data_IF_957186433843
#
_entry.id   IF_957186433843
#
_cell.length_a   1.000
_cell.length_b   1.000
_cell.length_c   1.000
_cell.angle_alpha   90.00
_cell.angle_beta   90.00
_cell.angle_gamma   90.00
#
_symmetry.space_group_name_H-M   'P 1'
#
loop_
_entity.id
_entity.type
_entity.pdbx_description
1 polymer ?
#
# COMPACT_ATOMS: atom_id res chain seq x y z
N UNK A 1 -71.60 27.68 -29.90
CA UNK A 1 -70.83 29.30 -30.26
C UNK A 1 -69.37 28.69 -29.40
N UNK A 2 -68.42 29.22 -30.78
CA UNK A 2 -67.22 28.66 -31.30
C UNK A 2 -66.07 29.41 -29.91
N UNK A 3 -65.76 28.80 -29.16
CA UNK A 3 -64.48 29.01 -28.68
C UNK A 3 -63.21 28.54 -28.81
N UNK A 4 -62.36 29.75 -29.77
CA UNK A 4 -61.06 29.80 -30.75
C UNK A 4 -60.03 28.97 -30.32
N UNK A 5 -59.72 27.77 -31.03
CA UNK A 5 -58.56 27.88 -30.52
C UNK A 5 -57.23 28.27 -31.10
N UNK A 6 -56.59 28.75 -29.43
CA UNK A 6 -55.58 30.09 -29.75
C UNK A 6 -54.32 29.02 -30.18
N UNK A 7 -54.47 28.95 -31.65
CA UNK A 7 -53.32 28.52 -32.35
C UNK A 7 -52.20 29.66 -32.06
N UNK A 8 -51.28 29.51 -30.88
CA UNK A 8 -49.62 30.30 -31.12
C UNK A 8 -48.74 29.81 -31.81
N UNK A 9 -48.90 30.12 -32.82
CA UNK A 9 -47.76 29.71 -33.49
C UNK A 9 -46.42 30.68 -33.14
N UNK A 10 -45.39 29.75 -32.54
CA UNK A 10 -44.31 29.95 -31.53
C UNK A 10 -43.72 31.57 -32.25
N UNK A 11 -43.13 31.99 -31.43
CA UNK A 11 -43.09 33.29 -32.15
C UNK A 11 -41.38 33.13 -32.83
N UNK A 12 -40.80 33.70 -34.02
CA UNK A 12 -39.76 33.00 -34.25
C UNK A 12 -37.98 32.80 -33.42
N UNK A 13 -38.99 34.22 -32.95
CA UNK A 13 -37.76 34.36 -31.53
C UNK A 13 -37.78 33.88 -30.57
N UNK A 14 -38.56 32.86 -30.34
CA UNK A 14 -38.27 31.40 -29.53
C UNK A 14 -37.79 30.45 -29.64
N UNK A 15 -38.54 30.21 -30.95
CA UNK A 15 -37.37 28.91 -31.76
C UNK A 15 -36.13 29.35 -31.68
N UNK A 16 -35.70 30.44 -31.90
CA UNK A 16 -33.62 30.53 -31.96
C UNK A 16 -33.90 30.55 -30.81
N UNK A 17 -34.06 30.74 -29.47
CA UNK A 17 -33.74 30.52 -28.34
C UNK A 17 -33.52 29.52 -27.72
N UNK A 18 -34.79 28.75 -27.68
CA UNK A 18 -34.62 27.25 -27.62
C UNK A 18 -33.88 26.53 -28.41
N UNK A 19 -32.89 26.44 -29.29
CA UNK A 19 -32.15 26.19 -30.34
C UNK A 19 -31.15 26.33 -29.63
N UNK A 20 -30.46 27.69 -29.29
CA UNK A 20 -29.24 28.51 -28.28
C UNK A 20 -29.52 27.76 -27.09
N UNK A 21 -30.37 27.22 -26.59
CA UNK A 21 -30.98 26.75 -25.26
C UNK A 21 -30.48 24.99 -25.53
N UNK A 22 -30.64 24.62 -26.13
CA UNK A 22 -30.30 22.95 -26.74
C UNK A 22 -28.67 22.75 -27.10
N UNK A 23 -28.23 23.66 -27.99
CA UNK A 23 -26.68 23.04 -28.23
C UNK A 23 -26.02 24.08 -26.67
N UNK A 24 -25.83 24.69 -25.95
CA UNK A 24 -25.83 24.91 -24.35
C UNK A 24 -25.96 23.54 -23.68
N UNK A 25 -27.04 22.70 -23.73
CA UNK A 25 -27.12 21.92 -22.85
C UNK A 25 -26.58 20.78 -23.22
N UNK A 26 -26.30 20.75 -24.42
CA UNK A 26 -24.94 19.27 -25.44
C UNK A 26 -23.82 19.75 -25.15
N UNK A 27 -23.48 20.58 -24.62
CA UNK A 27 -22.40 20.92 -24.21
C UNK A 27 -22.14 20.98 -22.37
N UNK A 28 -22.98 21.06 -22.04
CA UNK A 28 -23.15 21.04 -20.53
C UNK A 28 -23.40 19.28 -20.09
N UNK A 29 -23.63 18.40 -21.12
CA UNK A 29 -23.69 17.23 -20.99
C UNK A 29 -22.62 16.28 -21.30
N UNK A 30 -21.55 17.29 -22.63
CA UNK A 30 -20.26 16.85 -22.70
C UNK A 30 -19.31 17.43 -21.37
N UNK A 31 -19.06 18.32 -20.76
CA UNK A 31 -18.57 18.97 -19.70
C UNK A 31 -18.84 17.68 -18.55
N UNK A 32 -20.36 17.70 -18.39
CA UNK A 32 -20.43 16.26 -17.09
C UNK A 32 -20.05 15.33 -17.56
N UNK A 33 -20.11 14.77 -18.86
CA UNK A 33 -19.65 13.33 -19.19
C UNK A 33 -17.92 13.16 -18.92
N UNK A 34 -16.92 14.62 -19.49
CA UNK A 34 -15.67 14.39 -18.88
C UNK A 34 -15.53 14.47 -17.77
N UNK A 35 -16.16 15.48 -16.71
CA UNK A 35 -15.70 15.39 -15.25
C UNK A 35 -16.11 13.75 -14.93
N UNK A 36 -17.21 13.07 -15.10
CA UNK A 36 -17.21 11.73 -14.35
C UNK A 36 -16.00 11.11 -14.79
N UNK A 37 -15.56 11.44 -16.14
CA UNK A 37 -14.72 10.53 -16.87
C UNK A 37 -13.20 10.97 -15.71
N UNK A 38 -13.39 12.31 -15.75
CA UNK A 38 -11.76 12.87 -14.85
C UNK A 38 -11.83 12.14 -13.49
N UNK A 39 -13.12 12.19 -12.39
CA UNK A 39 -13.63 11.49 -11.60
C UNK A 39 -13.11 10.43 -11.52
N UNK A 40 -13.38 9.20 -12.52
CA UNK A 40 -12.90 8.03 -12.30
C UNK A 40 -11.30 7.61 -12.75
N UNK A 41 -10.94 8.75 -13.13
CA UNK A 41 -9.46 8.58 -13.12
C UNK A 41 -8.83 8.53 -12.21
N UNK A 42 -9.40 9.81 -11.24
CA UNK A 42 -8.54 10.27 -10.05
C UNK A 42 -8.78 8.89 -8.74
N UNK A 43 -10.01 8.34 -8.86
CA UNK A 43 -10.13 7.38 -8.38
C UNK A 43 -8.82 6.02 -8.62
N UNK A 44 -8.94 5.60 -9.76
CA UNK A 44 -7.61 4.66 -10.44
C UNK A 44 -6.31 5.54 -9.93
N UNK A 45 -6.26 6.47 -9.80
CA UNK A 45 -4.70 7.11 -9.83
C UNK A 45 -4.80 6.67 -8.13
N UNK A 46 -5.44 7.16 -7.43
CA UNK A 46 -5.51 6.54 -5.81
C UNK A 46 -5.49 5.27 -5.85
N UNK A 47 -6.11 4.33 -6.58
CA UNK A 47 -5.44 3.20 -6.17
C UNK A 47 -4.06 2.77 -6.46
N UNK A 48 -3.47 3.34 -7.25
CA UNK A 48 -2.34 3.40 -8.07
C UNK A 48 -1.18 4.26 -7.17
N UNK A 49 -1.19 5.08 -6.28
CA UNK A 49 -0.52 5.46 -5.65
C UNK A 49 -0.63 4.52 -4.12
N UNK A 50 -1.91 4.27 -3.93
CA UNK A 50 -2.33 2.80 -2.68
C UNK A 50 -0.97 2.07 -3.06
N UNK A 51 -0.85 1.32 -4.18
CA UNK A 51 0.03 0.09 -4.04
C UNK A 51 1.64 0.55 -4.64
N UNK A 52 1.67 1.83 -4.70
CA UNK A 52 3.09 2.53 -4.45
C UNK A 52 3.50 2.93 -3.29
N UNK A 53 2.21 2.97 -2.40
CA UNK A 53 3.11 3.01 -1.11
C UNK A 53 3.16 2.19 -0.42
N UNK A 54 2.41 0.88 -0.61
CA UNK A 54 2.38 -0.85 -0.24
C UNK A 54 3.98 -0.90 -0.59
N UNK A 55 4.16 -0.94 -1.70
CA UNK A 55 5.14 -1.12 -2.19
C UNK A 55 7.19 -0.59 -1.86
N UNK A 56 6.64 0.81 -1.10
CA UNK A 56 7.60 1.79 -0.32
C UNK A 56 7.76 0.80 0.79
N UNK A 57 6.67 0.43 1.90
CA UNK A 57 6.66 -0.37 3.51
C UNK A 57 7.33 -1.55 3.06
N UNK A 58 6.85 -2.37 2.13
CA UNK A 58 7.58 -3.87 2.05
C UNK A 58 9.22 -3.34 1.15
N UNK A 59 9.81 -2.38 0.54
CA UNK A 59 11.16 -2.03 1.08
C UNK A 59 11.45 -1.74 2.18
N UNK A 60 11.30 -0.74 2.77
CA UNK A 60 11.57 -0.66 4.39
C UNK A 60 11.40 -1.56 5.67
N UNK A 61 10.49 -2.61 5.04
CA UNK A 61 10.92 -3.69 5.90
C UNK A 61 12.00 -4.41 5.53
N UNK A 62 12.06 -4.69 4.07
CA UNK A 62 13.28 -5.39 3.71
C UNK A 62 14.72 -4.42 4.10
N UNK A 63 15.28 -3.11 4.46
CA UNK A 63 15.58 -2.14 4.92
C UNK A 63 16.42 -2.33 6.32
N UNK A 64 15.20 -2.36 6.90
CA UNK A 64 15.29 -2.66 8.67
C UNK A 64 15.80 -4.37 8.70
N UNK A 65 15.07 -4.63 7.88
CA UNK A 65 15.54 -6.20 8.20
C UNK A 65 17.52 -6.61 8.24
N UNK A 66 17.95 -5.83 6.81
CA UNK A 66 19.67 -5.98 6.18
C UNK A 66 20.01 -4.95 7.19
N UNK A 67 19.86 -3.53 7.82
CA UNK A 67 20.03 -3.11 8.89
C UNK A 67 20.56 -4.22 10.09
N UNK A 68 19.24 -4.12 10.69
CA UNK A 68 19.42 -5.92 11.66
C UNK A 68 20.76 -6.34 11.23
N UNK A 69 20.80 -7.16 10.27
CA UNK A 69 21.51 -8.26 9.79
C UNK A 69 23.40 -7.79 10.13
N UNK A 70 23.66 -6.58 9.31
CA UNK A 70 24.16 -5.70 8.75
C UNK A 70 25.26 -5.68 10.64
N UNK A 71 24.14 -5.08 11.26
CA UNK A 71 24.77 -4.45 12.81
C UNK A 71 25.40 -5.92 13.64
N UNK A 72 24.62 -6.50 13.44
CA UNK A 72 24.42 -8.22 13.94
C UNK A 72 26.06 -8.98 13.80
N UNK A 73 26.14 -8.69 12.30
CA UNK A 73 27.77 -9.13 11.99
C UNK A 73 28.77 -8.54 12.11
N UNK A 74 28.35 -6.97 12.59
CA UNK A 74 29.51 -5.66 12.77
C UNK A 74 29.85 -6.10 14.25
N UNK A 75 29.09 -6.18 15.31
CA UNK A 75 28.91 -6.43 16.38
C UNK A 75 29.53 -7.83 16.39
N UNK A 76 29.26 -9.34 15.81
CA UNK A 76 30.36 -10.19 15.81
C UNK A 76 31.62 -9.87 15.46
N UNK A 77 31.85 -9.27 14.58
CA UNK A 77 33.04 -8.87 13.85
C UNK A 77 34.08 -8.31 14.15
N UNK A 78 33.30 -7.45 15.08
CA UNK A 78 34.25 -6.25 16.05
C UNK A 78 34.67 -7.08 17.39
N UNK A 79 34.08 -8.11 17.80
CA UNK A 79 34.70 -8.97 18.83
C UNK A 79 35.30 -9.52 18.96
N UNK A 80 36.00 -10.02 17.90
CA UNK A 80 37.28 -11.23 17.75
C UNK A 80 38.47 -11.36 18.73
N UNK A 81 38.60 -11.90 19.77
CA UNK A 81 39.47 -12.08 20.80
C UNK A 81 40.34 -12.10 20.36
N UNK A 82 41.77 -11.32 20.06
CA UNK A 82 42.69 -11.88 19.19
C UNK A 82 43.30 -13.26 20.61
N UNK A 83 43.96 -14.07 20.08
CA UNK A 83 44.32 -15.52 20.78
C UNK A 83 45.02 -15.07 22.07
N UNK A 84 44.59 -14.90 23.12
CA UNK A 84 45.49 -15.15 24.13
C UNK A 84 45.74 -16.39 24.86
N UNK A 85 46.85 -17.31 25.00
CA UNK A 85 47.32 -18.12 25.33
C UNK A 85 46.80 -17.72 26.92
N UNK A 86 46.28 -18.84 27.53
CA UNK A 86 46.29 -18.64 29.25
C UNK A 86 44.69 -18.71 29.65
N UNK A 87 44.36 -20.27 29.80
CA UNK A 87 43.02 -20.68 30.94
C UNK A 87 43.68 -19.52 32.06
N UNK A 88 41.88 -18.63 32.13
CA UNK A 88 41.12 -18.55 33.64
C UNK A 88 40.47 -17.57 33.35
N UNK A 89 40.19 -17.02 32.24
CA UNK A 89 39.06 -16.49 31.62
C UNK A 89 37.64 -17.79 31.14
N UNK A 90 37.29 -18.32 31.58
CA UNK A 90 35.72 -19.03 32.08
C UNK A 90 34.97 -17.66 31.80
N UNK A 91 34.98 -17.36 30.19
CA UNK A 91 34.39 -15.74 30.21
C UNK A 91 32.73 -16.13 30.33
N UNK A 92 32.08 -14.99 30.81
CA UNK A 92 30.75 -15.75 30.87
C UNK A 92 30.08 -15.70 29.33
N UNK A 93 29.34 -17.05 29.16
CA UNK A 93 29.17 -17.03 27.63
C UNK A 93 27.88 -16.31 27.92
N UNK A 94 27.70 -15.13 26.40
CA UNK A 94 26.38 -14.80 26.82
C UNK A 94 25.41 -15.48 26.10
N UNK A 95 24.01 -15.50 27.40
CA UNK A 95 23.05 -16.28 27.08
C UNK A 95 22.54 -15.94 25.63
N UNK A 96 22.10 -17.22 25.40
CA UNK A 96 21.42 -17.62 23.57
C UNK A 96 19.73 -17.12 23.57
N UNK A 97 19.79 -16.47 24.37
CA UNK A 97 17.86 -15.58 24.29
C UNK A 97 17.92 -14.81 23.23
N UNK A 98 17.37 -15.24 22.07
CA UNK A 98 16.63 -14.58 20.93
C UNK A 98 15.64 -14.24 20.64
N UNK A 99 14.80 -13.61 20.28
CA UNK A 99 13.83 -12.70 20.03
C UNK A 99 12.90 -13.84 18.88
N UNK A 100 11.95 -14.77 18.88
CA UNK A 100 11.42 -15.13 17.95
C UNK A 100 9.88 -14.50 17.46
N UNK A 101 9.24 -14.08 16.49
CA UNK A 101 7.75 -13.79 16.38
C UNK A 101 6.90 -15.01 16.87
N UNK A 102 6.23 -14.42 17.49
CA UNK A 102 5.55 -15.50 18.31
C UNK A 102 4.55 -16.52 17.29
N UNK A 103 4.13 -15.91 16.14
CA UNK A 103 3.65 -16.79 14.84
C UNK A 103 4.35 -18.10 14.80
N UNK A 104 5.62 -17.71 15.06
CA UNK A 104 6.57 -19.08 14.64
C UNK A 104 6.56 -20.08 15.68
N UNK A 105 6.61 -19.63 16.86
CA UNK A 105 6.72 -20.41 18.14
C UNK A 105 6.00 -21.95 17.92
N UNK A 106 5.05 -22.35 17.56
CA UNK A 106 4.21 -23.42 17.01
C UNK A 106 5.76 -24.54 16.37
N UNK A 107 5.89 -23.77 15.47
CA UNK A 107 6.85 -24.67 14.16
C UNK A 107 8.11 -24.74 14.60
N UNK A 108 9.06 -24.21 15.91
CA UNK A 108 9.69 -24.51 16.10
C UNK A 108 9.86 -25.01 17.30
N UNK A 109 8.58 -24.88 18.04
CA UNK A 109 8.51 -26.27 18.94
C UNK A 109 8.80 -27.31 19.10
N UNK A 110 7.61 -27.77 17.94
CA UNK A 110 7.67 -29.00 17.00
C UNK A 110 8.97 -29.20 16.16
N UNK A 111 10.07 -28.08 15.86
CA UNK A 111 11.38 -28.81 15.42
C UNK A 111 12.64 -29.45 16.55
N UNK A 112 11.87 -28.40 17.53
CA UNK A 112 12.70 -28.63 18.86
C UNK A 112 12.83 -30.18 19.68
N UNK A 113 11.44 -30.10 19.44
CA UNK A 113 11.32 -31.84 20.12
C UNK A 113 11.08 -33.12 19.32
N UNK A 114 11.45 -32.54 17.74
CA UNK A 114 12.03 -33.46 16.32
C UNK A 114 13.77 -33.62 16.94
N UNK A 115 14.07 -33.00 16.97
CA UNK A 115 15.98 -32.80 17.37
C UNK A 115 16.44 -33.51 18.57
N UNK A 116 15.44 -33.05 19.33
CA UNK A 116 16.13 -33.62 20.92
C UNK A 116 15.66 -35.58 20.59
N UNK A 117 14.43 -35.66 20.25
CA UNK A 117 14.17 -36.98 20.05
C UNK A 117 14.97 -37.74 18.97
N UNK A 118 15.73 -36.89 18.04
CA UNK A 118 16.76 -38.01 17.17
C UNK A 118 18.09 -37.86 17.62
N UNK A 119 18.22 -37.24 18.86
CA UNK A 119 19.66 -37.09 19.25
C UNK A 119 19.24 -38.06 21.55
N UNK A 120 18.40 -38.84 21.19
CA UNK A 120 18.28 -40.36 22.34
C UNK A 120 18.07 -41.67 21.14
#
# INVERSE_FOLDING_TARGET
MAGAASSAGQSPALVARVNEKKAELENLRELRDLSAAVASQMEALEQKLGTLSDGTEAIALVMGNWHNVLRAINMASSKLPKPQNDAEAAAALPQTLVRIPTEHAPALQAQAEAAEEANE
#
